data_IF_523893208475
#
_entry.id   IF_523893208475
#
_cell.length_a   1.000
_cell.length_b   1.000
_cell.length_c   1.000
_cell.angle_alpha   90.00
_cell.angle_beta   90.00
_cell.angle_gamma   90.00
#
_symmetry.space_group_name_H-M   'P 1'
#
loop_
_entity.id
_entity.type
_entity.pdbx_description
1 polymer ?
#
# COMPACT_ATOMS: atom_id res chain seq x y z
N UNK A 1 -2.11 7.51 91.69
CA UNK A 1 -3.16 8.67 92.28
C UNK A 1 -3.12 9.83 90.91
N UNK A 2 -4.02 10.34 90.43
CA UNK A 2 -3.81 11.65 89.51
C UNK A 2 -3.18 11.40 88.07
N UNK A 3 -4.11 11.47 86.95
CA UNK A 3 -4.90 11.58 86.18
C UNK A 3 -4.81 13.39 85.50
N UNK A 4 -4.88 13.44 84.13
CA UNK A 4 -5.24 14.73 83.14
C UNK A 4 -4.55 14.54 82.10
N UNK A 5 -4.83 14.67 80.71
CA UNK A 5 -5.85 15.33 80.29
C UNK A 5 -5.12 16.82 79.53
N UNK A 6 -5.45 16.81 78.54
CA UNK A 6 -6.18 16.86 77.46
C UNK A 6 -4.91 17.37 76.33
N UNK A 7 -5.71 17.24 75.01
CA UNK A 7 -5.32 17.88 73.46
C UNK A 7 -4.71 19.16 73.13
N UNK A 8 -4.03 18.59 72.24
CA UNK A 8 -4.60 19.69 70.86
C UNK A 8 -3.73 19.71 69.46
N UNK A 9 -4.44 19.42 68.37
CA UNK A 9 -4.42 18.47 67.32
C UNK A 9 -3.20 19.38 66.41
N UNK A 10 -2.36 18.81 65.72
CA UNK A 10 -2.39 19.10 64.32
C UNK A 10 -2.17 18.37 63.49
N UNK A 11 -2.45 18.52 61.66
CA UNK A 11 -2.74 17.63 61.04
C UNK A 11 -1.69 17.82 60.44
N UNK A 12 -1.10 16.41 59.46
CA UNK A 12 -0.28 16.51 58.49
C UNK A 12 -0.37 14.85 58.49
N UNK A 13 -1.18 14.48 57.14
CA UNK A 13 -1.53 13.23 56.13
C UNK A 13 -0.07 13.56 55.22
N UNK A 14 0.32 12.75 55.17
CA UNK A 14 1.28 12.49 54.14
C UNK A 14 1.11 11.23 53.33
N UNK A 15 -0.29 11.22 52.58
CA UNK A 15 -0.76 10.30 51.77
C UNK A 15 0.88 9.66 51.14
N UNK A 16 1.69 8.50 50.73
CA UNK A 16 2.52 7.87 49.46
C UNK A 16 1.36 7.14 49.16
N UNK A 17 1.37 7.40 48.02
CA UNK A 17 0.45 6.61 46.61
C UNK A 17 1.27 5.34 45.88
N UNK A 18 1.03 4.79 46.07
CA UNK A 18 1.74 3.33 45.36
C UNK A 18 1.75 3.92 43.84
N UNK A 19 3.30 3.53 43.18
CA UNK A 19 3.46 2.87 42.44
C UNK A 19 3.13 1.70 42.03
N UNK A 20 2.54 1.21 40.93
CA UNK A 20 2.53 -0.14 40.40
C UNK A 20 3.15 0.47 39.37
N UNK A 21 4.52 -0.57 39.25
CA UNK A 21 5.44 -0.56 38.29
C UNK A 21 4.33 -1.35 37.21
N UNK A 22 3.97 -0.75 36.24
CA UNK A 22 3.21 -1.13 34.96
C UNK A 22 4.05 -1.91 34.33
N UNK A 23 3.77 -3.58 34.10
CA UNK A 23 4.78 -4.71 33.02
C UNK A 23 4.63 -4.16 31.66
N UNK A 24 4.48 -2.57 31.22
CA UNK A 24 3.98 -2.04 29.67
C UNK A 24 5.28 -1.78 29.01
N UNK A 25 6.27 -2.90 29.02
CA UNK A 25 7.94 -2.61 28.27
C UNK A 25 7.64 -3.78 27.60
N UNK A 26 6.68 -3.93 26.89
CA UNK A 26 6.69 -5.33 26.26
C UNK A 26 7.04 -4.54 24.51
N UNK A 27 8.72 -4.83 24.34
CA UNK A 27 8.95 -4.70 23.15
C UNK A 27 8.41 -3.43 21.96
N UNK A 28 9.04 -2.37 22.37
CA UNK A 28 9.46 -1.12 21.39
C UNK A 28 10.50 -2.27 20.67
N UNK A 29 9.70 -2.56 19.23
CA UNK A 29 11.00 -2.80 18.17
C UNK A 29 11.16 -2.01 16.93
N UNK A 30 12.36 -1.36 16.72
CA UNK A 30 13.55 -1.06 16.55
C UNK A 30 12.89 -0.02 15.21
N UNK A 31 13.08 1.27 14.37
CA UNK A 31 12.69 1.63 13.05
C UNK A 31 13.57 1.25 12.39
N UNK A 32 13.47 1.33 11.17
CA UNK A 32 13.82 1.03 10.12
C UNK A 32 13.14 -0.13 8.73
N UNK A 33 11.83 0.87 8.83
CA UNK A 33 10.90 -0.07 7.80
C UNK A 33 10.85 0.09 6.47
N UNK A 34 11.18 -1.61 6.24
CA UNK A 34 10.95 -2.49 5.30
C UNK A 34 9.46 -2.10 4.59
N UNK A 35 9.61 -0.79 3.58
CA UNK A 35 7.77 -0.76 3.01
C UNK A 35 7.50 -1.81 2.54
N UNK A 36 8.25 -2.63 2.20
CA UNK A 36 8.04 -3.94 1.58
C UNK A 36 7.86 -5.13 2.41
N UNK A 37 7.34 -5.17 3.49
CA UNK A 37 6.56 -6.51 3.52
C UNK A 37 6.21 -7.54 2.86
N UNK A 38 7.96 -7.81 2.62
CA UNK A 38 7.61 -9.13 1.60
C UNK A 38 7.00 -10.29 1.68
N UNK A 39 6.20 -10.76 0.97
CA UNK A 39 5.65 -12.48 2.02
C UNK A 39 6.72 -13.47 2.09
N UNK A 40 7.01 -13.85 2.63
CA UNK A 40 8.62 -15.15 3.17
C UNK A 40 8.53 -15.88 1.87
N UNK A 41 7.31 -16.52 2.07
CA UNK A 41 7.06 -17.83 1.20
C UNK A 41 5.86 -17.62 0.72
N UNK A 42 6.16 -17.14 -0.91
CA UNK A 42 5.12 -17.19 -1.74
C UNK A 42 4.82 -17.97 -2.46
N UNK A 43 3.38 -18.73 -2.80
CA UNK A 43 3.41 -19.40 -3.62
C UNK A 43 3.92 -19.31 -5.09
N UNK A 44 4.79 -21.02 -5.70
CA UNK A 44 4.56 -20.97 -6.94
C UNK A 44 3.14 -21.36 -7.25
N UNK A 45 2.95 -21.00 -8.87
CA UNK A 45 1.13 -20.81 -9.32
C UNK A 45 1.69 -20.68 -10.88
N UNK A 46 1.15 -21.70 -11.78
CA UNK A 46 0.61 -21.54 -12.77
C UNK A 46 -0.20 -20.51 -12.88
N UNK A 47 -0.39 -19.70 -14.79
CA UNK A 47 -1.20 -18.51 -14.65
C UNK A 47 -2.35 -18.75 -14.20
N UNK A 48 -3.32 -20.20 -14.72
CA UNK A 48 -4.21 -20.32 -14.29
C UNK A 48 -4.87 -20.77 -12.87
N UNK A 49 -4.03 -21.27 -11.83
CA UNK A 49 -4.04 -21.53 -10.74
C UNK A 49 -4.36 -19.76 -10.23
N UNK A 50 -3.47 -18.77 -10.65
CA UNK A 50 -3.25 -17.72 -9.88
C UNK A 50 -4.52 -16.73 -9.94
N UNK A 51 -5.19 -17.31 -11.90
CA UNK A 51 -6.03 -16.29 -12.36
C UNK A 51 -7.54 -16.81 -11.22
N UNK A 52 -7.43 -18.26 -11.04
CA UNK A 52 -8.92 -18.84 -10.39
C UNK A 52 -8.82 -18.18 -9.44
N UNK A 53 -7.31 -18.47 -8.28
CA UNK A 53 -7.57 -17.52 -7.09
C UNK A 53 -7.84 -16.02 -7.30
N UNK A 54 -7.36 -15.85 -8.20
CA UNK A 54 -7.85 -13.72 -8.25
C UNK A 54 -9.28 -13.87 -8.47
N UNK A 55 -9.67 -14.26 -9.57
CA UNK A 55 -11.45 -14.57 -9.94
C UNK A 55 -11.95 -14.77 -8.23
N UNK A 56 -11.68 -15.49 -7.25
CA UNK A 56 -12.48 -15.71 -6.35
C UNK A 56 -12.04 -14.47 -5.01
N UNK A 57 -11.26 -13.62 -5.50
CA UNK A 57 -10.56 -12.78 -4.42
C UNK A 57 -11.45 -11.25 -5.20
N UNK A 58 -11.31 -11.05 -6.31
CA UNK A 58 -11.61 -10.10 -7.29
C UNK A 58 -12.89 -9.75 -6.23
N UNK A 59 -14.06 -9.73 -5.89
CA UNK A 59 -15.23 -8.78 -5.20
C UNK A 59 -14.51 -8.64 -4.02
N UNK A 60 -14.08 -9.03 -3.29
CA UNK A 60 -13.57 -8.88 -2.14
C UNK A 60 -12.51 -7.79 -1.74
N UNK A 61 -11.42 -7.54 -2.81
CA UNK A 61 -10.75 -6.43 -3.15
C UNK A 61 -11.60 -5.18 -3.64
N UNK A 62 -12.92 -5.58 -4.69
CA UNK A 62 -13.67 -4.44 -4.91
C UNK A 62 -14.12 -3.58 -3.39
N UNK A 63 -14.35 -4.10 -2.79
CA UNK A 63 -15.36 -4.19 -1.88
C UNK A 63 -14.19 -3.49 -0.36
N UNK A 64 -13.52 -4.07 -0.30
CA UNK A 64 -12.63 -2.99 0.39
C UNK A 64 -11.77 -2.27 -0.24
N UNK A 65 -11.02 -2.00 -1.36
CA UNK A 65 -10.61 -0.36 -1.40
C UNK A 65 -11.78 0.56 -1.76
N UNK A 66 -12.89 0.27 -2.06
CA UNK A 66 -14.18 1.07 -2.39
C UNK A 66 -14.29 2.20 -0.91
N UNK A 67 -14.01 1.72 0.12
CA UNK A 67 -13.93 2.61 1.53
C UNK A 67 -13.00 3.29 1.34
N UNK A 68 -11.56 3.27 0.61
CA UNK A 68 -10.89 4.23 0.39
C UNK A 68 -11.47 6.04 -0.40
N UNK A 69 -12.90 5.51 -0.83
CA UNK A 69 -13.45 6.95 -2.14
C UNK A 69 -12.68 7.86 -2.43
N UNK A 70 -11.71 6.70 -3.05
CA UNK A 70 -10.74 7.38 -4.32
C UNK A 70 -12.04 7.21 -5.80
N UNK A 71 -12.85 8.77 -6.16
CA UNK A 71 -13.28 8.56 -7.35
C UNK A 71 -12.87 8.16 -8.25
N UNK A 72 -10.98 8.57 -8.63
CA UNK A 72 -10.44 8.33 -9.96
C UNK A 72 -10.18 6.99 -10.04
N UNK A 73 -10.46 6.17 -8.84
CA UNK A 73 -10.44 4.61 -8.64
C UNK A 73 -11.48 3.76 -9.11
N UNK A 74 -12.29 4.68 -9.12
CA UNK A 74 -14.35 4.28 -9.02
C UNK A 74 -14.01 3.19 -10.10
N UNK A 75 -14.56 2.02 -9.81
CA UNK A 75 -14.62 0.48 -11.23
C UNK A 75 -13.29 0.67 -11.73
N UNK A 76 -12.02 1.17 -11.59
CA UNK A 76 -10.93 1.22 -12.37
C UNK A 76 -10.82 -0.57 -12.91
N UNK A 77 -11.16 -2.10 -11.59
CA UNK A 77 -11.37 -3.49 -12.73
C UNK A 77 -12.12 -3.25 -13.66
N UNK A 78 -12.82 -2.76 -13.86
CA UNK A 78 -13.60 -2.44 -15.58
C UNK A 78 -12.75 -1.65 -16.75
N UNK A 79 -11.31 -1.22 -16.17
CA UNK A 79 -10.30 -0.58 -17.35
C UNK A 79 -9.64 -1.80 -17.76
N UNK A 80 -9.03 -1.48 -19.17
CA UNK A 80 -7.91 -2.29 -19.88
C UNK A 80 -7.12 -3.08 -18.69
N UNK A 81 -7.24 -4.22 -18.75
CA UNK A 81 -5.99 -5.38 -18.28
C UNK A 81 -4.86 -5.06 -19.30
N UNK A 82 -3.76 -5.16 -18.62
CA UNK A 82 -2.30 -5.24 -19.61
C UNK A 82 -1.84 -6.85 -19.35
N UNK A 83 -2.37 -7.79 -18.62
CA UNK A 83 -1.98 -9.08 -18.20
C UNK A 83 -2.64 -10.03 -18.32
N UNK A 84 -2.66 -10.85 -18.95
CA UNK A 84 -3.57 -12.27 -19.53
C UNK A 84 -3.55 -13.53 -17.91
N UNK A 85 -2.92 -13.09 -16.74
CA UNK A 85 -2.79 -13.76 -15.49
C UNK A 85 -2.14 -13.41 -14.84
N UNK A 86 -2.08 -12.59 -13.37
CA UNK A 86 -1.42 -12.28 -12.07
C UNK A 86 -0.19 -12.94 -12.06
N UNK A 87 0.86 -11.99 -11.83
CA UNK A 87 2.32 -12.30 -12.06
C UNK A 87 2.67 -11.97 -10.30
N UNK A 88 4.04 -12.49 -10.12
CA UNK A 88 4.72 -11.98 -8.71
C UNK A 88 5.70 -11.09 -9.06
N UNK A 89 5.84 -9.91 -8.41
CA UNK A 89 6.10 -8.23 -8.41
C UNK A 89 6.79 -8.76 -6.98
N UNK A 90 8.46 -8.51 -7.42
CA UNK A 90 9.17 -8.37 -6.40
C UNK A 90 9.52 -7.37 -5.58
N UNK A 91 9.50 -6.11 -6.28
CA UNK A 91 8.97 -4.74 -6.14
C UNK A 91 7.86 -4.65 -5.33
N UNK A 92 6.62 -5.30 -5.22
CA UNK A 92 5.61 -5.00 -4.61
C UNK A 92 5.10 -6.50 -3.42
N UNK A 93 6.27 -6.71 -2.95
CA UNK A 93 6.64 -7.67 -1.80
C UNK A 93 6.14 -8.73 -1.99
N UNK A 94 6.44 -9.61 -3.57
CA UNK A 94 6.75 -10.82 -3.52
C UNK A 94 4.71 -11.67 -4.12
N UNK A 95 3.93 -10.11 -3.81
CA UNK A 95 2.88 -10.53 -4.25
C UNK A 95 2.18 -10.73 -5.84
N UNK A 96 1.27 -11.27 -6.27
CA UNK A 96 0.34 -11.60 -7.14
C UNK A 96 -0.04 -10.58 -7.58
N UNK A 97 -0.07 -9.27 -8.72
CA UNK A 97 -0.35 -8.68 -8.97
C UNK A 97 -1.23 -8.16 -10.20
N UNK A 98 -2.18 -7.66 -10.59
CA UNK A 98 -2.88 -7.48 -11.88
C UNK A 98 -2.25 -5.92 -12.82
N UNK A 99 -2.27 -5.35 -13.52
CA UNK A 99 -1.99 -3.97 -13.91
C UNK A 99 -3.13 -3.40 -15.07
N UNK A 100 -3.46 -2.76 -14.47
CA UNK A 100 -4.61 -1.74 -15.35
C UNK A 100 -4.31 -0.40 -15.30
N UNK A 101 -4.81 0.20 -16.38
CA UNK A 101 -4.75 1.38 -17.31
C UNK A 101 -6.16 1.79 -17.37
N UNK A 102 -6.23 3.54 -17.06
CA UNK A 102 -7.25 3.88 -17.41
C UNK A 102 -7.50 4.42 -18.84
N UNK A 103 -8.21 4.67 -19.39
CA UNK A 103 -8.47 5.14 -20.79
C UNK A 103 -7.55 6.22 -21.69
N UNK A 104 -7.32 7.19 -20.94
CA UNK A 104 -6.03 7.94 -20.77
C UNK A 104 -4.75 7.30 -20.71
N UNK A 105 -4.51 6.60 -20.35
CA UNK A 105 -3.14 5.48 -19.96
C UNK A 105 -3.26 4.48 -20.99
N UNK A 106 -3.84 4.64 -22.07
CA UNK A 106 -3.90 3.50 -23.48
C UNK A 106 -2.58 2.98 -23.99
N UNK A 107 -1.24 3.92 -24.02
CA UNK A 107 -0.13 3.20 -24.28
C UNK A 107 1.04 3.06 -23.06
N UNK A 108 0.15 2.87 -22.36
CA UNK A 108 1.41 2.33 -21.44
C UNK A 108 2.02 1.39 -20.89
N UNK A 109 1.25 0.38 -21.75
CA UNK A 109 2.67 -0.88 -21.89
C UNK A 109 3.51 -0.77 -23.52
N UNK A 110 3.49 0.35 -24.13
CA UNK A 110 4.51 0.52 -25.26
C UNK A 110 4.81 1.98 -25.58
N UNK A 111 5.57 2.76 -24.59
CA UNK A 111 5.82 3.52 -24.70
C UNK A 111 7.19 3.46 -24.72
N UNK A 112 7.46 4.36 -26.08
CA UNK A 112 9.09 4.46 -26.90
C UNK A 112 9.52 5.64 -25.88
N UNK A 113 10.80 5.32 -25.72
CA UNK A 113 12.48 6.41 -25.12
C UNK A 113 11.37 8.05 -25.15
N UNK A 114 11.61 8.41 -24.38
CA UNK A 114 11.05 10.01 -24.13
C UNK A 114 9.77 10.23 -24.18
N UNK A 115 8.66 9.38 -25.21
CA UNK A 115 6.93 9.13 -24.59
C UNK A 115 6.90 9.30 -23.51
N UNK A 116 5.57 10.04 -22.94
CA UNK A 116 4.82 10.49 -21.76
C UNK A 116 3.54 10.37 -21.92
N UNK A 117 3.32 9.80 -21.33
CA UNK A 117 1.90 9.24 -20.39
C UNK A 117 0.77 10.71 -20.33
N UNK A 118 -0.53 10.94 -21.42
CA UNK A 118 -1.22 12.25 -20.93
C UNK A 118 -1.91 12.28 -19.61
N UNK A 119 -1.65 13.81 -18.73
CA UNK A 119 -2.26 14.00 -18.01
C UNK A 119 -3.72 13.38 -17.55
N UNK A 120 -4.21 12.90 -16.25
CA UNK A 120 -4.76 11.94 -15.89
C UNK A 120 -4.67 10.48 -16.57
N UNK A 121 -3.86 10.51 -16.82
CA UNK A 121 -3.46 8.93 -16.85
C UNK A 121 -3.48 8.14 -15.57
N UNK A 122 -4.14 6.82 -15.59
CA UNK A 122 -4.13 6.36 -14.08
C UNK A 122 -3.83 4.78 -14.11
N UNK A 123 -2.80 4.56 -13.02
CA UNK A 123 -2.18 3.04 -13.71
C UNK A 123 -2.55 2.27 -12.06
N UNK A 124 -3.24 1.46 -12.20
CA UNK A 124 -3.81 0.58 -10.82
C UNK A 124 -3.08 -0.62 -10.91
N UNK A 125 -2.30 -1.46 -9.88
CA UNK A 125 -1.79 -2.75 -9.51
C UNK A 125 -2.60 -2.98 -8.44
N UNK A 126 -3.63 -3.56 -8.38
CA UNK A 126 -4.23 -4.95 -7.36
C UNK A 126 -3.36 -5.95 -7.07
N UNK A 127 -3.49 -6.56 -5.68
CA UNK A 127 -2.62 -7.47 -5.82
C UNK A 127 -3.21 -8.61 -4.88
N UNK A 128 -3.25 -10.08 -4.89
CA UNK A 128 -3.19 -10.93 -3.77
C UNK A 128 -2.15 -11.33 -3.42
N UNK A 129 -1.95 -11.64 -1.86
CA UNK A 129 -1.05 -12.53 -1.00
C UNK A 129 -1.85 -14.21 -1.70
N UNK A 130 -0.35 -14.84 -2.14
CA UNK A 130 -0.70 -16.16 -2.15
C UNK A 130 0.37 -16.83 -1.25
N UNK A 131 0.06 -17.90 -0.50
CA UNK A 131 1.64 -18.22 0.47
C UNK A 131 1.55 -19.64 -0.13
N UNK A 132 2.62 -20.44 0.21
CA UNK A 132 2.91 -22.01 -0.34
C UNK A 132 2.40 -22.78 0.20
N UNK A 133 1.38 -22.43 1.25
CA UNK A 133 0.66 -23.59 2.34
C UNK A 133 -0.78 -22.96 1.93
N UNK A 134 -0.93 -22.34 0.95
CA UNK A 134 -2.29 -22.31 0.44
C UNK A 134 -3.14 -21.02 1.15
N UNK A 135 -2.51 -20.61 1.95
CA UNK A 135 -3.44 -19.46 2.29
C UNK A 135 -3.34 -17.80 1.29
N UNK A 136 -4.39 -17.68 1.28
CA UNK A 136 -5.22 -16.75 -0.15
C UNK A 136 -6.00 -15.26 0.56
N UNK A 137 -5.24 -14.07 0.65
CA UNK A 137 -5.40 -12.83 1.02
C UNK A 137 -5.98 -11.78 -0.10
N UNK A 138 -6.77 -11.01 -0.18
CA UNK A 138 -6.48 -9.94 -0.69
C UNK A 138 -4.93 -8.89 -0.17
N UNK A 139 -4.48 -8.23 -1.30
CA UNK A 139 -3.36 -7.21 -0.77
C UNK A 139 -3.66 -5.79 -0.78
N UNK A 140 -2.34 -5.40 -1.11
CA UNK A 140 -3.07 -3.63 -1.24
C UNK A 140 -2.98 -3.48 -2.65
N UNK A 141 -4.01 -2.23 -2.97
CA UNK A 141 -3.54 -1.45 -4.56
C UNK A 141 -2.59 -0.29 -4.34
N UNK A 142 -2.20 -0.34 -5.51
CA UNK A 142 -1.03 0.72 -5.93
C UNK A 142 -1.54 1.34 -7.00
N UNK A 143 -1.08 2.36 -7.13
CA UNK A 143 -1.65 3.60 -7.87
C UNK A 143 -0.67 4.94 -8.38
N UNK A 144 -0.49 4.73 -10.10
CA UNK A 144 -0.03 6.06 -10.05
C UNK A 144 -0.74 6.73 -11.10
N UNK A 145 -0.76 8.56 -10.63
CA UNK A 145 -1.60 9.32 -11.51
C UNK A 145 -0.82 10.49 -12.17
N UNK A 146 -0.66 10.53 -13.68
CA UNK A 146 -0.24 11.09 -14.11
C UNK A 146 -0.60 12.99 -13.88
N UNK A 147 0.04 14.02 -13.23
CA UNK A 147 -0.21 14.84 -12.85
C UNK A 147 -0.40 15.94 -14.25
N UNK A 148 -1.11 17.49 -13.91
CA UNK A 148 -0.54 18.19 -14.45
C UNK A 148 1.19 18.86 -14.25
N UNK A 149 1.66 19.26 -15.82
CA UNK A 149 3.12 19.78 -15.54
C UNK A 149 3.23 20.76 -14.68
N UNK A 150 4.65 20.45 -13.68
CA UNK A 150 4.77 21.24 -12.37
C UNK A 150 3.93 21.18 -11.26
N UNK A 151 3.12 19.95 -11.08
CA UNK A 151 1.85 20.17 -9.86
C UNK A 151 2.78 19.53 -8.85
N UNK A 152 4.04 18.34 -8.99
CA UNK A 152 4.56 17.51 -8.52
C UNK A 152 6.11 17.21 -9.10
N UNK A 153 6.99 18.40 -9.23
CA UNK A 153 8.10 18.38 -9.61
C UNK A 153 9.04 17.17 -9.11
N UNK A 154 8.88 17.29 -7.81
CA UNK A 154 9.77 16.05 -7.38
C UNK A 154 9.21 14.40 -7.30
N UNK A 155 8.35 14.24 -7.94
CA UNK A 155 8.38 13.24 -8.35
C UNK A 155 7.99 13.18 -9.95
N UNK A 156 8.42 14.20 -10.70
CA UNK A 156 8.10 14.19 -12.26
C UNK A 156 6.72 14.34 -12.31
N UNK A 157 5.86 14.74 -11.90
CA UNK A 157 4.25 15.17 -11.87
C UNK A 157 3.73 13.60 -11.87
N UNK A 158 4.22 12.88 -10.89
CA UNK A 158 3.57 11.17 -10.85
C UNK A 158 2.99 11.82 -9.11
N UNK A 159 1.50 11.33 -8.95
CA UNK A 159 1.01 11.18 -7.70
C UNK A 159 1.61 9.17 -7.30
N UNK A 160 1.94 9.00 -6.29
CA UNK A 160 1.35 7.54 -5.84
C UNK A 160 0.47 7.55 -5.07
N UNK A 161 -0.66 6.62 -4.55
CA UNK A 161 -1.16 5.70 -3.74
C UNK A 161 -1.21 4.66 -3.36
N UNK A 162 -1.22 4.50 -2.07
CA UNK A 162 -1.47 2.92 -1.27
C UNK A 162 -2.57 2.82 -0.53
N UNK A 163 -3.35 1.89 -1.26
CA UNK A 163 -4.60 1.46 -0.38
C UNK A 163 -4.63 -0.17 0.19
N UNK A 164 -4.88 0.09 1.51
CA UNK A 164 -4.42 -0.92 2.25
C UNK A 164 -5.84 -1.96 1.90
N UNK A 165 -6.06 -3.33 1.59
CA UNK A 165 -6.91 -4.23 1.35
C UNK A 165 -8.13 -4.11 1.99
N UNK A 166 -8.37 -3.53 3.22
CA UNK A 166 -9.27 -2.58 4.19
C UNK A 166 -10.33 -1.44 3.88
N UNK A 167 -9.67 -0.66 2.82
CA UNK A 167 -9.78 0.43 2.41
C UNK A 167 -9.22 1.41 2.90
N UNK A 168 -8.16 1.24 3.89
CA UNK A 168 -6.96 2.12 5.07
C UNK A 168 -6.38 3.01 3.69
N UNK A 169 -5.93 3.83 4.27
CA UNK A 169 -4.97 4.79 3.62
C UNK A 169 -4.12 4.71 4.07
N UNK A 170 -2.92 3.85 3.55
CA UNK A 170 -1.76 3.33 3.75
C UNK A 170 -0.69 4.82 3.51
N UNK A 171 -0.46 5.41 2.43
CA UNK A 171 -0.16 7.06 2.16
C UNK A 171 -0.57 7.29 0.74
N UNK A 172 -0.62 9.04 0.11
CA UNK A 172 -0.43 10.36 -0.56
C UNK A 172 0.37 10.67 -1.10
N UNK A 173 1.06 10.95 -1.51
CA UNK A 173 2.38 12.01 -1.91
C UNK A 173 1.37 13.58 -1.88
N UNK A 174 0.43 12.87 -2.57
CA UNK A 174 -0.23 14.71 -2.54
C UNK A 174 -1.14 15.16 -1.47
N UNK A 175 -1.23 13.73 -0.05
CA UNK A 175 -2.09 13.98 0.95
C UNK A 175 -1.42 13.15 2.30
N UNK A 176 -2.64 12.95 2.34
CA UNK A 176 -1.92 11.87 4.12
C UNK A 176 -0.54 11.26 3.86
N UNK A 177 0.10 10.92 4.82
CA UNK A 177 1.20 10.47 4.90
C UNK A 177 2.19 9.78 3.52
N UNK A 178 2.40 10.91 3.42
CA UNK A 178 2.84 11.58 2.27
C UNK A 178 4.54 10.96 1.82
N UNK A 179 5.24 10.89 3.17
CA UNK A 179 6.60 9.92 3.32
C UNK A 179 6.42 8.63 3.36
N UNK A 180 5.10 7.93 3.96
CA UNK A 180 5.14 6.78 3.47
C UNK A 180 5.05 6.06 2.12
N UNK A 181 5.09 7.18 1.36
CA UNK A 181 5.11 6.43 -0.19
C UNK A 181 5.99 7.51 -0.97
N UNK A 182 6.46 7.84 -0.28
CA UNK A 182 7.68 8.23 -1.04
C UNK A 182 8.91 7.58 -1.94
N UNK A 183 9.22 6.35 -1.28
CA UNK A 183 9.73 5.32 -1.92
C UNK A 183 9.47 4.69 -2.96
N UNK A 184 7.84 4.85 -3.44
CA UNK A 184 7.65 4.78 -4.80
C UNK A 184 7.85 5.50 -6.03
N UNK A 185 8.39 6.54 -6.04
CA UNK A 185 8.53 7.72 -7.01
C UNK A 185 10.36 7.01 -6.82
N UNK A 186 11.23 6.57 -5.51
CA UNK A 186 12.68 6.74 -5.87
C UNK A 186 13.09 5.39 -6.41
N UNK A 187 11.85 4.31 -6.46
CA UNK A 187 12.41 3.05 -7.18
C UNK A 187 11.95 3.30 -8.64
N UNK A 188 10.72 4.16 -8.84
CA UNK A 188 10.16 4.22 -10.56
C UNK A 188 11.41 4.81 -11.38
N UNK A 189 12.46 5.91 -10.66
CA UNK A 189 13.45 6.72 -11.18
C UNK A 189 14.33 5.65 -12.01
N UNK A 190 14.30 4.66 -11.64
CA UNK A 190 15.20 3.48 -12.60
C UNK A 190 15.07 3.56 -14.19
N UNK A 191 13.77 3.82 -14.24
CA UNK A 191 12.66 3.35 -15.34
C UNK A 191 12.28 5.02 -15.86
N UNK A 192 12.84 6.43 -15.95
CA UNK A 192 12.56 7.71 -15.67
C UNK A 192 12.24 8.18 -17.44
N UNK A 193 13.40 6.98 -18.21
CA UNK A 193 13.38 6.85 -19.64
C UNK A 193 11.99 6.88 -20.41
N UNK A 194 10.85 6.41 -19.86
CA UNK A 194 9.55 5.35 -19.86
C UNK A 194 8.56 5.73 -18.90
N UNK A 195 8.91 7.54 -18.85
CA UNK A 195 7.96 8.59 -17.88
C UNK A 195 7.52 7.62 -16.86
N UNK A 196 8.92 7.13 -15.91
CA UNK A 196 8.32 6.26 -14.54
C UNK A 196 7.65 5.05 -14.96
N UNK A 197 7.21 4.57 -16.01
CA UNK A 197 6.43 3.28 -16.15
C UNK A 197 7.06 2.11 -15.84
N UNK A 198 7.31 1.19 -15.20
CA UNK A 198 7.12 -0.40 -15.28
C UNK A 198 6.66 -1.15 -15.80
N UNK A 199 6.57 -2.02 -17.40
CA UNK A 199 5.14 -2.21 -18.11
C UNK A 199 5.38 -3.64 -17.02
N UNK A 200 4.50 -4.67 -17.55
CA UNK A 200 3.90 -5.92 -17.48
C UNK A 200 5.20 -6.63 -18.08
N UNK A 201 5.53 -7.84 -17.51
CA UNK A 201 6.86 -8.82 -18.12
C UNK A 201 6.15 -9.33 -19.17
N UNK A 202 6.59 -9.79 -20.51
CA UNK A 202 6.57 -9.96 -21.82
C UNK A 202 6.04 -11.13 -21.56
N UNK A 203 6.25 -12.03 -20.49
CA UNK A 203 5.41 -13.30 -20.75
C UNK A 203 4.04 -13.27 -20.12
N UNK A 204 3.87 -12.02 -19.58
CA UNK A 204 2.12 -11.99 -19.20
C UNK A 204 1.56 -11.03 -19.79
N UNK A 205 2.14 -10.48 -20.43
CA UNK A 205 1.75 -9.19 -21.64
C UNK A 205 0.33 -9.66 -22.47
N UNK A 206 -1.20 -9.12 -21.88
CA UNK A 206 -2.15 -9.55 -22.98
C UNK A 206 -1.49 -10.30 -24.26
N UNK A 207 -1.96 -11.10 -25.27
CA UNK A 207 -1.84 -11.01 -26.37
C UNK A 207 -2.33 -10.38 -27.13
N UNK A 208 -1.48 -9.38 -28.41
CA UNK A 208 -2.39 -9.34 -29.38
C UNK A 208 -3.43 -10.28 -30.32
#
# INVERSE_FOLDING_TARGET
MFSRLIALRLCLIYALSFAIVDARQALAQSGGEDAHLAIENPAELSKEEALQIYTSLQKRMAQGYAAAQFEQLRNYQNWPLFNDAPYISATHGQRFVNSYANRMAHNYGTLQEGEKLPTGSVLAKDSMTVTDEGNTHPGALFVMEKLAEGTSPETADWRYIMVMPDGSLFGDTMGDRADNVAYCHDCHEAVADRDYTFFVPEEYVVGN
#
